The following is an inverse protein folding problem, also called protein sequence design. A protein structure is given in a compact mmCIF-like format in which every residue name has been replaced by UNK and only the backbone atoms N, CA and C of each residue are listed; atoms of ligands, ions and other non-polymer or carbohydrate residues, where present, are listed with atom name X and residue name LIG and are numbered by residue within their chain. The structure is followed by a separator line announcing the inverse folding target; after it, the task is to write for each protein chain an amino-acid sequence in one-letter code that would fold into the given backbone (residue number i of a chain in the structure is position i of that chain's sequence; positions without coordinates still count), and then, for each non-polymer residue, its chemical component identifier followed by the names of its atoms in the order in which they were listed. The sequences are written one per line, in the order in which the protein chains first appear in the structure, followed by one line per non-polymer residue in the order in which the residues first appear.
data_IF_498259331116
#
_entry.id   IF_498259331116
#
_cell.length_a   1.000
_cell.length_b   1.000
_cell.length_c   1.000
_cell.angle_alpha   90.00
_cell.angle_beta   90.00
_cell.angle_gamma   90.00
#
_symmetry.space_group_name_H-M   'P 1'
#
loop_
_entity.id
_entity.type
_entity.pdbx_description
1 polymer ?
#
# COMPACT_ATOMS: atom_id res chain seq x y z
N UNK A 1 2.82 30.58 18.16
CA UNK A 1 2.07 29.54 18.79
C UNK A 1 0.25 29.99 17.79
N UNK A 2 0.13 29.25 17.09
CA UNK A 2 -1.28 29.25 16.80
C UNK A 2 -1.97 27.51 16.77
N UNK A 3 -2.04 27.11 17.58
CA UNK A 3 -2.93 25.87 17.78
C UNK A 3 -4.44 25.97 17.46
N UNK A 4 -4.62 26.53 16.59
CA UNK A 4 -6.22 26.83 16.19
C UNK A 4 -6.12 27.36 15.18
N UNK A 5 -6.64 25.95 14.15
CA UNK A 5 -7.28 25.99 12.46
C UNK A 5 -6.93 24.47 11.75
N UNK A 6 -6.15 23.57 12.11
CA UNK A 6 -6.26 22.37 11.77
C UNK A 6 -7.98 21.61 12.21
N UNK A 7 -8.98 21.03 11.52
CA UNK A 7 -10.44 20.76 11.59
C UNK A 7 -9.91 19.33 12.03
N UNK A 8 -9.04 18.70 11.99
CA UNK A 8 -8.52 17.42 12.39
C UNK A 8 -7.51 17.41 13.68
N UNK A 9 -7.61 16.39 14.40
CA UNK A 9 -6.41 15.43 15.55
C UNK A 9 -5.30 14.79 15.21
N UNK A 10 -4.40 14.46 15.34
CA UNK A 10 -3.49 13.59 15.46
C UNK A 10 -2.85 12.53 16.65
N UNK A 11 -3.19 11.68 16.67
CA UNK A 11 -2.23 10.77 18.21
C UNK A 11 -1.74 9.61 17.72
N UNK A 12 -1.19 9.18 18.56
CA UNK A 12 -0.24 7.92 18.51
C UNK A 12 -0.57 6.78 19.42
N UNK A 13 -1.33 5.83 19.20
CA UNK A 13 -1.90 4.88 20.08
C UNK A 13 -0.56 4.03 20.45
N UNK A 14 1.30 4.29 20.01
CA UNK A 14 2.01 3.22 20.71
C UNK A 14 2.79 3.68 21.88
N UNK A 15 2.52 2.69 22.80
CA UNK A 15 3.00 2.94 24.13
C UNK A 15 4.65 3.50 24.25
N UNK A 16 5.09 2.87 23.48
CA UNK A 16 7.02 3.12 23.02
C UNK A 16 7.39 4.11 22.09
N UNK A 17 8.16 4.74 22.77
CA UNK A 17 8.63 6.07 22.18
C UNK A 17 9.36 5.86 20.69
N UNK A 18 10.15 4.99 20.51
CA UNK A 18 10.64 4.49 19.44
C UNK A 18 9.45 4.19 18.03
N UNK A 19 8.43 3.61 18.47
CA UNK A 19 7.46 3.45 17.47
C UNK A 19 6.51 4.54 17.25
N UNK A 20 6.84 5.78 17.83
CA UNK A 20 6.30 7.18 17.71
C UNK A 20 6.63 8.22 16.96
N UNK A 21 8.12 7.95 16.55
CA UNK A 21 8.65 8.31 16.12
C UNK A 21 8.08 8.31 14.22
N UNK A 22 7.28 7.86 13.97
CA UNK A 22 6.51 7.85 12.42
C UNK A 22 5.70 8.86 12.66
N UNK A 23 4.96 8.56 13.56
CA UNK A 23 3.85 9.53 14.17
C UNK A 23 4.33 11.17 14.20
N UNK A 24 5.60 11.61 14.74
CA UNK A 24 6.11 12.75 14.91
C UNK A 24 6.76 13.26 13.53
N UNK A 25 7.16 12.38 12.41
CA UNK A 25 7.46 12.53 11.50
C UNK A 25 6.65 13.69 10.48
N UNK A 26 5.28 12.54 10.61
CA UNK A 26 4.13 12.77 9.62
C UNK A 26 3.14 14.08 10.14
N UNK A 27 3.55 14.16 11.76
CA UNK A 27 2.74 15.55 12.09
C UNK A 27 3.88 17.05 12.11
N UNK A 28 5.15 16.80 12.48
CA UNK A 28 6.20 17.62 11.67
C UNK A 28 5.80 18.21 10.40
N UNK A 29 5.32 17.48 9.22
CA UNK A 29 5.18 17.67 7.77
C UNK A 29 3.66 18.40 7.57
N UNK A 30 2.89 17.53 8.29
CA UNK A 30 1.34 18.45 8.06
C UNK A 30 1.50 20.04 9.17
N UNK A 31 2.47 20.22 9.85
CA UNK A 31 2.39 21.11 10.71
C UNK A 31 1.64 21.54 11.69
N UNK A 32 1.07 19.76 12.16
CA UNK A 32 0.57 19.87 13.34
C UNK A 32 1.00 19.23 14.59
N UNK A 33 0.11 19.32 15.81
CA UNK A 33 0.80 18.82 16.93
C UNK A 33 0.32 17.10 17.50
N UNK A 34 1.20 16.40 18.32
CA UNK A 34 0.55 14.97 18.44
C UNK A 34 -0.33 15.42 19.57
N UNK A 35 -1.69 14.84 19.62
CA UNK A 35 -2.85 15.01 20.55
C UNK A 35 -2.21 14.36 21.60
N UNK A 36 -2.61 14.73 22.71
CA UNK A 36 -2.02 15.04 24.19
C UNK A 36 -2.95 13.18 24.59
N UNK A 37 -2.22 11.93 24.79
CA UNK A 37 -2.53 11.27 25.06
C UNK A 37 -1.45 10.51 25.83
N UNK A 38 -2.22 9.70 26.98
CA UNK A 38 -0.92 8.65 27.44
C UNK A 38 -1.80 7.43 27.18
N UNK A 39 -0.47 6.54 26.89
CA UNK A 39 -0.55 5.08 27.08
C UNK A 39 0.00 4.01 27.26
N UNK A 40 0.35 2.83 28.53
CA UNK A 40 0.82 2.51 29.06
C UNK A 40 0.10 0.80 29.22
N UNK A 41 1.41 0.24 29.86
CA UNK A 41 0.35 -1.22 30.43
C UNK A 41 0.89 -1.09 31.76
N UNK A 42 -0.17 -1.67 32.20
CA UNK A 42 -0.35 -1.88 33.96
C UNK A 42 0.65 -2.90 34.59
N UNK A 43 1.19 -2.95 35.20
CA UNK A 43 1.63 -4.57 35.92
C UNK A 43 1.35 -5.86 35.71
N UNK A 44 -0.15 -6.02 35.93
CA UNK A 44 -0.64 -7.37 35.14
C UNK A 44 -0.94 -7.54 33.89
N UNK A 45 0.37 -6.31 32.95
CA UNK A 45 -0.09 -6.45 31.49
C UNK A 45 -1.56 -6.12 30.55
N UNK A 46 -1.95 -5.51 31.35
CA UNK A 46 -3.20 -4.77 31.11
C UNK A 46 -3.11 -3.00 30.03
N UNK A 47 -3.52 -3.00 29.04
CA UNK A 47 -3.26 -1.71 28.10
C UNK A 47 -4.11 -0.64 28.66
N UNK A 48 -4.03 0.61 29.09
CA UNK A 48 -4.63 1.27 29.68
C UNK A 48 -4.40 2.83 28.72
N UNK A 49 -5.28 3.42 28.03
CA UNK A 49 -5.04 4.72 27.23
C UNK A 49 -6.25 5.62 27.85
N UNK A 50 -5.39 7.01 28.17
CA UNK A 50 -5.96 8.03 28.45
C UNK A 50 -6.07 9.14 27.70
N UNK A 51 -7.00 9.61 27.26
CA UNK A 51 -7.23 11.07 26.19
C UNK A 51 -6.91 12.27 27.15
N UNK A 52 -6.11 13.26 27.23
CA UNK A 52 -5.85 14.29 27.92
C UNK A 52 -6.68 15.45 27.26
N UNK A 53 -7.12 15.29 26.02
CA UNK A 53 -7.98 16.63 25.82
C UNK A 53 -8.98 16.56 25.23
N UNK A 54 -10.12 17.15 24.72
CA UNK A 54 -11.52 17.36 24.09
C UNK A 54 -10.75 16.88 22.75
N UNK A 55 -12.11 15.90 22.52
CA UNK A 55 -12.27 15.57 20.55
C UNK A 55 -13.57 15.73 20.29
N UNK A 56 -14.20 16.23 20.95
CA UNK A 56 -16.09 15.93 20.68
C UNK A 56 -16.20 16.78 19.23
N UNK A 57 -16.50 15.95 18.06
CA UNK A 57 -16.65 16.58 16.87
C UNK A 57 -15.82 16.57 15.98
N UNK A 58 -15.00 16.31 16.18
CA UNK A 58 -13.52 16.46 15.43
C UNK A 58 -13.26 15.43 14.74
N UNK A 59 -12.36 15.25 13.69
CA UNK A 59 -11.86 14.21 13.14
C UNK A 59 -10.33 14.02 13.56
N UNK A 60 -10.24 12.43 13.95
CA UNK A 60 -9.28 11.71 14.08
C UNK A 60 -8.56 10.91 14.29
N UNK A 61 -7.20 11.23 13.51
CA UNK A 61 -6.44 9.90 12.59
C UNK A 61 -5.33 9.71 13.66
N UNK A 62 -5.75 7.94 14.30
CA UNK A 62 -5.26 7.35 15.11
C UNK A 62 -3.63 6.77 13.94
N UNK A 63 -2.42 7.24 14.78
CA UNK A 63 -1.36 6.37 13.87
C UNK A 63 -1.28 5.44 15.16
N UNK A 64 -0.61 4.36 14.08
CA UNK A 64 -0.26 3.03 15.04
C UNK A 64 1.13 2.24 14.22
N UNK A 65 1.80 2.39 14.88
CA UNK A 65 3.21 1.53 14.20
C UNK A 65 2.53 0.06 14.80
N UNK A 66 3.25 -1.51 14.35
CA UNK A 66 3.28 -2.66 15.23
C UNK A 66 4.62 -3.03 15.56
N UNK A 67 5.36 -2.98 17.36
CA UNK A 67 6.33 -3.29 17.26
C UNK A 67 6.06 -4.80 17.80
N UNK A 68 7.10 -5.53 17.88
CA UNK A 68 7.06 -7.12 18.10
C UNK A 68 6.21 -7.57 18.66
N UNK A 69 5.96 -6.91 19.97
CA UNK A 69 4.36 -7.56 20.46
C UNK A 69 2.91 -6.66 19.71
N UNK A 70 2.43 -7.70 18.72
CA UNK A 70 1.53 -7.30 17.37
C UNK A 70 -0.04 -7.08 18.78
N UNK A 71 -0.10 -8.38 19.77
CA UNK A 71 -1.45 -8.53 20.28
C UNK A 71 -1.45 -7.30 21.37
N UNK A 72 -0.87 -6.58 21.91
CA UNK A 72 -0.71 -5.11 22.71
C UNK A 72 -0.85 -4.39 21.74
N UNK A 73 0.04 -4.10 20.60
CA UNK A 73 -0.30 -2.84 19.35
C UNK A 73 -1.55 -3.00 19.11
N UNK A 74 -2.18 -4.11 18.87
CA UNK A 74 -3.63 -4.22 18.63
C UNK A 74 -4.77 -4.29 19.58
N UNK A 75 -4.32 -3.96 20.70
CA UNK A 75 -5.03 -3.67 21.84
C UNK A 75 -5.04 -2.18 22.34
N UNK A 76 -3.99 -1.61 21.78
CA UNK A 76 -3.94 -0.25 21.93
C UNK A 76 -4.25 0.30 21.34
N UNK A 77 -4.50 0.17 20.06
CA UNK A 77 -4.92 0.83 19.28
C UNK A 77 -6.96 0.81 19.27
N UNK A 78 -7.27 -0.54 19.21
CA UNK A 78 -9.14 -0.88 19.71
C UNK A 78 -9.27 0.21 20.78
N UNK A 79 -8.54 0.27 21.96
CA UNK A 79 -9.18 0.48 23.06
C UNK A 79 -9.09 2.11 23.16
N UNK A 80 -7.64 2.82 22.31
CA UNK A 80 -7.89 4.48 21.96
C UNK A 80 -8.67 4.59 20.65
N UNK A 81 -9.39 3.69 19.92
CA UNK A 81 -10.32 4.18 19.10
C UNK A 81 -11.52 4.03 20.29
N UNK A 82 -11.83 2.83 20.98
CA UNK A 82 -12.85 3.33 21.85
C UNK A 82 -13.24 4.42 22.45
N UNK A 83 -12.16 4.51 23.02
CA UNK A 83 -11.66 5.80 23.95
C UNK A 83 -12.14 7.27 23.29
N UNK A 84 -12.24 7.29 22.23
CA UNK A 84 -12.32 8.69 21.21
C UNK A 84 -13.56 8.57 20.64
N UNK A 85 -14.11 7.40 20.06
CA UNK A 85 -15.36 7.30 19.83
C UNK A 85 -16.93 7.27 21.28
N UNK A 86 -16.13 6.92 22.37
CA UNK A 86 -16.89 7.56 23.53
C UNK A 86 -17.02 8.57 23.81
N UNK A 87 -15.60 9.45 23.72
CA UNK A 87 -15.65 11.11 23.74
C UNK A 87 -16.34 11.58 22.62
N UNK A 88 -16.94 11.00 21.43
CA UNK A 88 -17.60 11.75 20.46
C UNK A 88 -17.30 12.52 19.71
N UNK A 89 -15.90 11.63 19.55
CA UNK A 89 -15.40 11.96 17.90
C UNK A 89 -16.18 11.43 16.64
N UNK A 90 -15.78 12.70 15.63
CA UNK A 90 -16.77 12.64 14.55
C UNK A 90 -16.60 11.62 13.47
N UNK A 91 -14.91 11.65 12.96
CA UNK A 91 -14.60 10.72 12.49
C UNK A 91 -13.34 9.89 13.40
N UNK A 92 -13.13 8.63 13.05
CA UNK A 92 -11.52 8.13 13.66
C UNK A 92 -11.00 7.06 12.73
N UNK A 93 -10.04 7.64 12.13
CA UNK A 93 -9.30 7.34 10.85
C UNK A 93 -8.07 6.26 11.61
N UNK A 94 -8.19 5.50 11.41
CA UNK A 94 -6.72 4.64 11.93
C UNK A 94 -5.71 4.48 10.55
N UNK A 95 -4.92 5.33 10.93
CA UNK A 95 -3.20 4.75 10.31
C UNK A 95 -2.64 3.70 10.38
N UNK A 96 -2.60 2.54 9.99
CA UNK A 96 -2.14 1.71 10.19
C UNK A 96 -1.25 1.21 8.79
N UNK A 97 0.05 1.76 8.67
CA UNK A 97 1.02 1.59 7.80
C UNK A 97 1.47 0.30 7.54
N UNK A 98 1.18 -0.83 8.57
CA UNK A 98 1.66 -2.54 8.12
C UNK A 98 0.52 -2.81 9.34
N UNK A 99 -0.65 -3.64 8.36
CA UNK A 99 -1.91 -4.27 8.97
C UNK A 99 -0.80 -5.54 9.47
N UNK A 100 -1.64 -5.69 10.65
CA UNK A 100 -0.98 -7.10 11.46
C UNK A 100 -2.10 -8.23 10.65
N UNK A 101 -1.64 -9.39 11.03
CA UNK A 101 -2.42 -10.33 10.77
C UNK A 101 -2.59 -10.71 9.17
N UNK A 102 -2.02 -10.04 8.35
CA UNK A 102 -2.10 -9.66 6.98
C UNK A 102 -1.89 -11.11 6.36
N UNK A 103 -0.84 -11.58 6.70
CA UNK A 103 -0.28 -13.22 6.37
C UNK A 103 -1.59 -13.97 6.30
N UNK A 104 -2.46 -13.93 7.73
CA UNK A 104 -3.10 -14.83 7.83
C UNK A 104 -4.75 -14.04 7.08
N UNK A 105 -4.72 -13.93 6.08
CA UNK A 105 -5.83 -13.67 5.39
C UNK A 105 -6.95 -14.51 4.60
N UNK A 106 -6.24 -15.54 4.35
CA UNK A 106 -6.96 -17.22 3.67
C UNK A 106 -7.01 -17.88 5.19
N UNK A 107 -8.19 -19.09 5.09
CA UNK A 107 -8.22 -20.27 5.52
C UNK A 107 -6.90 -20.87 5.28
N UNK A 108 -6.13 -21.50 6.66
CA UNK A 108 -5.43 -23.02 6.24
C UNK A 108 -6.29 -23.98 7.24
N UNK A 109 -5.95 -25.17 6.63
CA UNK A 109 -6.53 -26.42 6.93
C UNK A 109 -8.06 -26.17 7.75
N UNK A 110 -8.38 -26.69 9.19
CA UNK A 110 -9.17 -26.63 9.95
C UNK A 110 -8.84 -24.90 10.72
N UNK A 111 -8.70 -23.68 9.94
CA UNK A 111 -8.47 -22.43 10.65
C UNK A 111 -9.28 -21.12 10.90
N UNK A 112 -9.01 -20.13 11.01
CA UNK A 112 -9.79 -18.83 10.99
C UNK A 112 -9.04 -17.82 9.93
N UNK A 113 -10.04 -17.34 9.91
CA UNK A 113 -8.95 -15.74 8.93
C UNK A 113 -9.42 -14.80 10.10
N UNK A 114 -8.06 -14.42 10.67
CA UNK A 114 -7.71 -13.82 11.73
C UNK A 114 -7.80 -12.46 11.81
N UNK A 115 -7.58 -12.26 10.49
CA UNK A 115 -7.50 -10.75 9.92
C UNK A 115 -8.56 -10.28 9.47
N UNK A 116 -9.82 -11.05 8.71
CA UNK A 116 -11.30 -10.66 8.73
C UNK A 116 -11.71 -9.84 10.44
N UNK A 117 -11.52 -11.25 11.21
CA UNK A 117 -11.78 -10.85 12.66
C UNK A 117 -11.38 -9.39 13.63
N UNK A 118 -10.37 -9.47 12.86
CA UNK A 118 -9.22 -7.97 13.40
C UNK A 118 -10.04 -6.56 12.21
N UNK A 119 -10.44 -6.81 11.09
CA UNK A 119 -10.99 -5.88 10.40
C UNK A 119 -12.09 -5.80 11.25
N UNK A 120 -13.02 -6.71 11.80
CA UNK A 120 -14.56 -6.48 12.59
C UNK A 120 -14.28 -6.11 13.83
N UNK A 121 -13.24 -6.24 14.76
CA UNK A 121 -13.03 -5.70 15.75
C UNK A 121 -12.74 -4.24 15.66
N UNK A 122 -11.76 -3.78 14.74
CA UNK A 122 -11.86 -2.63 14.11
C UNK A 122 -12.92 -1.55 14.38
N UNK A 123 -13.53 -2.06 13.20
CA UNK A 123 -15.09 -1.83 13.39
C UNK A 123 -16.24 -1.53 14.20
N UNK A 124 -15.73 -2.40 15.15
CA UNK A 124 -16.56 -2.55 16.58
C UNK A 124 -15.95 -1.60 17.55
N UNK A 125 -14.80 -1.54 17.56
CA UNK A 125 -14.15 -0.03 18.59
C UNK A 125 -14.31 1.15 17.90
N UNK A 126 -14.57 1.34 16.58
CA UNK A 126 -15.08 2.70 16.23
C UNK A 126 -14.01 3.59 15.42
N UNK A 127 -13.58 2.40 14.34
CA UNK A 127 -13.36 2.82 13.29
C UNK A 127 -13.94 2.75 12.52
N UNK A 128 -13.88 4.80 11.28
CA UNK A 128 -14.72 4.90 10.51
C UNK A 128 -14.34 5.13 9.31
N UNK A 129 -12.95 4.65 9.12
CA UNK A 129 -11.89 4.48 8.03
C UNK A 129 -10.31 3.81 8.04
N UNK A 130 -10.03 3.46 7.33
CA UNK A 130 -8.35 3.28 7.87
C UNK A 130 -7.61 3.29 6.20
N UNK A 131 -6.48 3.88 6.76
CA UNK A 131 -5.34 3.92 5.76
C UNK A 131 -4.28 3.25 5.84
N UNK A 132 -4.09 2.28 4.98
CA UNK A 132 -2.87 1.64 4.98
C UNK A 132 -1.57 1.23 3.77
N UNK A 133 -0.80 0.45 3.85
CA UNK A 133 0.06 0.65 2.70
C UNK A 133 0.00 -0.89 2.21
N UNK A 134 0.17 -1.23 1.10
CA UNK A 134 0.38 -2.40 0.26
C UNK A 134 -0.01 -3.69 1.42
N UNK A 135 -1.57 -3.96 1.67
CA UNK A 135 -1.73 -5.23 1.57
C UNK A 135 -1.54 -5.98 1.11
N UNK A 136 -0.92 -6.98 2.36
CA UNK A 136 -0.39 -8.68 1.64
C UNK A 136 -1.03 -8.84 0.41
N UNK A 137 -2.95 -8.95 0.44
CA UNK A 137 -3.65 -9.30 -0.53
C UNK A 137 -4.51 -7.88 -0.78
N UNK A 138 -4.69 -7.98 -2.09
CA UNK A 138 -5.60 -6.74 -2.51
C UNK A 138 -7.18 -7.08 -1.57
N UNK A 139 -7.73 -8.50 -1.63
CA UNK A 139 -8.84 -8.90 -1.46
C UNK A 139 -9.43 -8.39 -0.24
N UNK A 140 -8.44 -8.16 0.93
CA UNK A 140 -8.40 -7.61 2.24
C UNK A 140 -8.92 -6.25 2.67
N UNK A 141 -9.22 -5.66 1.38
CA UNK A 141 -9.75 -4.69 1.40
C UNK A 141 -11.39 -4.68 1.94
N UNK A 142 -12.09 -5.76 0.91
CA UNK A 142 -13.26 -6.29 1.29
C UNK A 142 -14.04 -7.07 2.63
N UNK A 143 -12.40 -7.08 3.43
CA UNK A 143 -12.67 -7.36 5.02
C UNK A 143 -13.53 -6.43 5.57
N UNK A 144 -13.27 -4.87 5.57
CA UNK A 144 -13.50 -3.85 6.30
C UNK A 144 -15.26 -3.65 6.05
N UNK A 145 -15.95 -3.43 6.82
CA UNK A 145 -17.47 -2.75 6.70
C UNK A 145 -17.40 -1.28 6.40
N UNK A 146 -16.09 -1.01 6.23
CA UNK A 146 -16.05 0.93 5.93
C UNK A 146 -14.71 0.95 5.02
N UNK A 147 -14.65 2.61 4.53
CA UNK A 147 -13.57 2.50 3.74
C UNK A 147 -11.97 2.34 3.48
N UNK A 148 -11.32 1.68 2.63
CA UNK A 148 -9.67 1.56 2.95
C UNK A 148 -9.16 2.28 2.08
N UNK A 149 -8.27 2.93 2.54
CA UNK A 149 -7.18 3.65 1.18
C UNK A 149 -6.31 2.91 2.03
N UNK A 150 -5.98 1.71 0.76
CA UNK A 150 -4.63 0.96 0.26
C UNK A 150 -3.21 2.02 -0.29
N UNK A 151 -2.58 2.18 0.59
CA UNK A 151 -1.56 3.23 -0.78
C UNK A 151 -0.50 2.09 -1.04
N UNK A 152 0.55 2.77 -2.27
CA UNK A 152 1.17 1.61 -2.80
C UNK A 152 2.34 2.13 -2.64
N UNK A 153 3.18 1.04 -2.29
CA UNK A 153 5.28 1.54 -1.98
C UNK A 153 5.46 1.40 -3.48
N UNK A 154 4.78 1.26 -4.32
CA UNK A 154 5.58 0.93 -5.55
C UNK A 154 6.26 2.08 -6.46
N UNK A 155 5.95 3.21 -6.29
CA UNK A 155 6.81 4.54 -6.76
C UNK A 155 7.72 4.67 -6.44
N UNK A 156 8.01 4.08 -5.34
CA UNK A 156 9.19 4.52 -4.42
C UNK A 156 10.08 3.76 -4.59
N UNK A 157 9.87 2.13 -4.59
CA UNK A 157 10.75 1.03 -4.99
C UNK A 157 11.05 0.79 -6.32
N UNK A 158 10.49 1.38 -6.93
CA UNK A 158 10.98 1.75 -8.79
C UNK A 158 11.62 3.35 -9.02
N UNK A 159 11.75 4.23 -8.41
CA UNK A 159 12.75 5.46 -8.14
C UNK A 159 14.05 5.09 -7.77
N UNK A 160 13.75 4.22 -6.46
CA UNK A 160 14.87 3.39 -6.19
C UNK A 160 15.51 2.25 -6.63
N UNK A 161 15.32 1.83 -7.47
CA UNK A 161 15.54 0.83 -8.54
C UNK A 161 16.44 1.56 -9.81
N UNK A 162 15.91 2.95 -10.28
CA UNK A 162 16.46 3.35 -11.41
C UNK A 162 17.66 4.08 -10.64
N UNK A 163 17.03 5.00 -9.44
CA UNK A 163 18.54 6.20 -9.23
C UNK A 163 19.61 5.43 -7.89
N UNK A 164 19.52 4.62 -7.79
CA UNK A 164 20.65 3.56 -6.77
C UNK A 164 21.07 2.33 -7.54
N UNK A 165 20.58 1.88 -7.97
CA UNK A 165 21.01 0.14 -8.70
C UNK A 165 21.68 0.78 -9.76
N UNK A 166 23.15 0.60 -9.95
CA UNK A 166 23.91 -0.12 -10.53
C UNK A 166 23.42 -0.45 -11.88
N UNK A 167 23.44 -0.36 -13.51
CA UNK A 167 22.67 -1.20 -14.34
C UNK A 167 21.78 -1.57 -14.42
N UNK A 168 20.75 -1.21 -13.91
CA UNK A 168 19.10 -1.66 -13.44
C UNK A 168 18.60 -2.24 -14.69
N UNK A 169 18.94 -1.65 -15.83
CA UNK A 169 18.74 -1.91 -17.46
C UNK A 169 18.93 -3.42 -17.39
N UNK A 170 19.99 -3.98 -17.27
CA UNK A 170 20.46 -5.49 -16.56
C UNK A 170 20.03 -6.07 -15.99
N UNK A 171 18.81 -5.77 -15.21
CA UNK A 171 18.25 -6.57 -13.75
C UNK A 171 17.34 -7.29 -14.59
N UNK A 172 16.54 -8.45 -13.79
CA UNK A 172 15.53 -9.48 -13.63
C UNK A 172 14.79 -9.15 -12.45
N UNK A 173 13.54 -8.88 -12.88
CA UNK A 173 12.45 -8.81 -11.79
C UNK A 173 12.13 -10.21 -10.75
N UNK A 174 12.75 -10.63 -9.48
CA UNK A 174 11.82 -12.00 -8.99
C UNK A 174 11.06 -11.80 -8.08
N UNK A 175 10.21 -12.90 -8.65
CA UNK A 175 9.01 -13.32 -7.15
C UNK A 175 9.62 -14.49 -6.75
N UNK A 176 9.53 -14.72 -5.56
CA UNK A 176 9.82 -15.81 -4.19
C UNK A 176 9.16 -16.80 -4.33
N UNK A 177 7.90 -16.84 -5.08
CA UNK A 177 7.03 -17.48 -4.84
C UNK A 177 6.14 -17.52 -5.83
N UNK A 178 5.12 -18.33 -6.13
CA UNK A 178 4.19 -18.30 -7.45
C UNK A 178 3.18 -17.36 -6.63
N UNK A 179 2.54 -17.07 -5.37
CA UNK A 179 1.52 -15.77 -4.87
C UNK A 179 2.35 -14.57 -5.15
N UNK A 180 3.93 -14.28 -5.12
CA UNK A 180 4.46 -13.37 -5.19
C UNK A 180 4.61 -12.69 -6.83
N UNK A 181 4.15 -13.74 -8.06
CA UNK A 181 4.24 -13.66 -8.98
C UNK A 181 3.95 -12.35 -9.42
N UNK A 182 2.34 -11.94 -9.36
CA UNK A 182 1.43 -10.79 -9.96
C UNK A 182 2.31 -9.27 -9.43
N UNK A 183 3.20 -9.53 -8.12
CA UNK A 183 3.96 -7.89 -7.39
C UNK A 183 4.96 -8.02 -8.69
N UNK A 184 5.89 -8.66 -8.60
CA UNK A 184 6.95 -8.65 -9.51
C UNK A 184 6.69 -8.61 -10.68
N UNK A 185 5.88 -9.53 -11.07
CA UNK A 185 5.38 -8.77 -12.85
C UNK A 185 4.72 -7.09 -13.09
N UNK A 186 3.88 -6.36 -12.29
CA UNK A 186 3.92 -5.28 -12.04
C UNK A 186 5.35 -3.98 -11.99
N UNK A 187 6.46 -4.81 -11.37
CA UNK A 187 7.52 -3.93 -10.98
C UNK A 187 8.16 -4.49 -12.73
N UNK A 188 8.37 -5.55 -13.39
CA UNK A 188 8.83 -6.29 -14.69
C UNK A 188 8.08 -5.52 -15.71
N UNK A 189 7.15 -4.98 -15.65
CA UNK A 189 6.19 -4.33 -16.73
C UNK A 189 6.74 -2.85 -16.75
N UNK A 190 6.61 -2.41 -15.71
CA UNK A 190 6.94 -0.32 -15.23
C UNK A 190 8.38 -0.35 -15.52
N UNK A 191 9.03 -1.40 -15.53
CA UNK A 191 10.60 -1.13 -15.76
C UNK A 191 10.98 -1.56 -17.37
N UNK A 192 10.29 -2.40 -17.76
CA UNK A 192 10.23 -2.83 -19.21
C UNK A 192 11.78 -4.36 -18.88
N UNK A 193 11.67 -4.68 -17.67
CA UNK A 193 12.78 -5.62 -17.42
C UNK A 193 12.17 -7.07 -17.48
N UNK A 194 13.31 -8.51 -17.70
CA UNK A 194 12.78 -9.50 -17.62
C UNK A 194 12.21 -9.71 -15.95
N UNK A 195 11.39 -10.79 -16.18
CA UNK A 195 10.37 -11.44 -14.92
C UNK A 195 11.31 -13.26 -14.86
N UNK A 196 11.87 -13.31 -13.60
CA UNK A 196 11.69 -14.58 -12.93
C UNK A 196 10.71 -15.12 -11.72
N UNK A 197 10.68 -16.49 -12.03
CA UNK A 197 9.63 -16.41 -10.27
C UNK A 197 9.94 -17.94 -10.01
N UNK A 198 10.17 -17.95 -8.89
CA UNK A 198 10.83 -18.94 -7.77
C UNK A 198 9.80 -19.67 -7.38
N UNK A 199 9.78 -21.17 -7.47
CA UNK A 199 8.73 -22.38 -7.71
C UNK A 199 9.33 -23.54 -6.50
N UNK A 200 8.83 -23.91 -5.50
CA UNK A 200 9.07 -25.31 -4.71
C UNK A 200 9.42 -25.11 -3.43
N UNK A 201 9.64 -25.44 -2.82
CA UNK A 201 10.29 -25.25 -1.17
C UNK A 201 11.24 -25.55 -0.98
N UNK A 202 12.08 -25.04 -0.17
CA UNK A 202 13.02 -25.49 0.59
C UNK A 202 12.66 -26.54 1.97
N UNK A 203 12.83 -27.70 1.94
CA UNK A 203 13.14 -28.75 2.85
C UNK A 203 13.35 -28.25 3.98
N UNK A 204 12.11 -27.69 4.76
CA UNK A 204 11.51 -27.12 6.51
C UNK A 204 10.24 -26.26 6.02
N UNK A 205 9.21 -26.10 5.97
CA UNK A 205 8.26 -25.56 6.85
C UNK A 205 7.29 -26.61 7.49
N UNK A 206 7.19 -26.39 8.44
CA UNK A 206 6.32 -26.89 9.39
C UNK A 206 4.85 -26.95 9.04
N UNK A 207 4.52 -26.16 8.19
CA UNK A 207 3.04 -25.72 7.86
C UNK A 207 2.37 -26.40 7.26
N UNK A 208 2.99 -27.48 6.69
CA UNK A 208 2.09 -28.65 6.03
C UNK A 208 2.39 -30.10 6.72
N UNK A 209 2.69 -30.49 7.93
CA UNK A 209 1.93 -31.99 8.33
C UNK A 209 0.38 -32.00 7.67
N UNK A 210 0.37 -32.85 7.06
CA UNK A 210 -0.65 -33.77 6.25
C UNK A 210 -1.67 -33.72 7.94
N UNK A 211 -2.28 -33.33 8.36
CA UNK A 211 -3.38 -33.30 9.40
C UNK A 211 -4.22 -34.90 9.28
N UNK A 212 -4.06 -35.06 7.91
CA UNK A 212 -5.00 -37.09 7.86
C UNK A 212 -6.35 -36.58 8.04
N UNK A 213 -6.95 -35.28 7.93
CA UNK A 213 -8.21 -34.94 8.49
C UNK A 213 -8.92 -34.47 7.47
N UNK A 214 -8.20 -34.58 6.10
CA UNK A 214 -8.93 -34.05 4.76
C UNK A 214 -9.23 -34.96 3.96
N UNK A 215 -9.21 -36.37 4.51
CA UNK A 215 -9.58 -37.62 4.34
C UNK A 215 -10.78 -37.74 5.14
N UNK A 216 -11.87 -38.84 4.80
CA UNK A 216 -12.72 -39.42 5.34
C UNK A 216 -12.33 -40.16 7.01
N UNK A 217 -12.49 -40.31 8.37
CA UNK A 217 -11.61 -41.37 8.65
C UNK A 217 -11.75 -42.91 8.37
N UNK A 218 -10.56 -42.98 8.34
CA UNK A 218 -10.51 -44.81 7.39
C UNK A 218 -11.27 -45.61 8.45
N UNK A 219 -12.86 -45.95 7.96
CA UNK A 219 -13.38 -47.11 9.15
C UNK A 219 -11.86 -48.22 9.28
N UNK A 220 -11.71 -48.60 10.35
CA UNK A 220 -10.97 -49.35 10.60
C UNK A 220 -10.61 -50.92 10.51
N UNK A 221 -12.64 -51.21 10.39
CA UNK A 221 -12.69 -52.64 9.69
C UNK A 221 -13.41 -52.71 8.59
N UNK A 222 -13.70 -52.05 7.42
CA UNK A 222 -14.64 -52.66 6.71
C UNK A 222 -13.36 -53.69 5.87
N UNK A 223 -14.10 -54.84 5.55
CA UNK A 223 -13.37 -55.81 5.43
C UNK A 223 -14.33 -55.66 3.51
N UNK A 224 -13.14 -55.56 2.81
CA UNK A 224 -12.60 -54.81 1.70
C UNK A 224 -13.42 -56.34 0.77
N UNK A 225 -14.12 -56.00 0.03
CA UNK A 225 -14.93 -56.92 -1.09
C UNK A 225 -13.85 -57.41 -2.11
N UNK A 226 -13.82 -58.52 -2.37
CA UNK A 226 -12.07 -58.40 -3.04
C UNK A 226 -12.87 -58.70 -4.20
N UNK A 227 -11.98 -57.14 -5.04
CA UNK A 227 -12.35 -57.04 -6.36
C UNK A 227 -11.97 -55.66 -6.29
N UNK A 228 -11.85 -54.11 -5.14
CA UNK A 228 -11.13 -53.14 -5.29
C UNK A 228 -10.07 -52.37 -4.72
N UNK A 229 -9.11 -52.55 -5.35
CA UNK A 229 -8.04 -52.06 -4.83
C UNK A 229 -7.74 -50.57 -5.10
N UNK A 230 -8.21 -49.64 -4.16
CA UNK A 230 -8.43 -48.28 -4.20
C UNK A 230 -6.55 -47.76 -4.41
N UNK A 231 -5.96 -47.16 -5.49
CA UNK A 231 -4.48 -46.86 -5.72
C UNK A 231 -3.91 -46.13 -4.43
N UNK A 232 -3.06 -46.97 -3.55
CA UNK A 232 -2.31 -45.95 -2.40
C UNK A 232 -2.22 -44.73 -3.36
N UNK A 233 -2.53 -43.93 -2.86
CA UNK A 233 -1.95 -42.21 -2.79
C UNK A 233 -0.83 -42.14 -2.82
N UNK A 234 -0.12 -41.95 -3.34
CA UNK A 234 1.52 -41.49 -2.89
C UNK A 234 1.77 -39.82 -2.27
N UNK A 235 2.13 -40.22 -1.52
CA UNK A 235 2.25 -38.79 -0.72
C UNK A 235 2.87 -37.88 -1.64
N UNK A 236 2.24 -36.86 -2.30
CA UNK A 236 2.83 -35.44 -2.42
C UNK A 236 4.11 -35.02 -1.96
N UNK A 237 5.42 -35.79 -2.97
CA UNK A 237 6.76 -35.45 -2.75
C UNK A 237 6.46 -33.91 -2.92
N UNK A 238 7.02 -32.62 -2.10
CA UNK A 238 7.49 -31.16 -2.53
C UNK A 238 8.73 -31.22 -3.11
N UNK A 239 8.32 -30.62 -4.02
CA UNK A 239 9.22 -30.25 -5.48
C UNK A 239 10.18 -29.26 -4.86
N UNK A 240 11.64 -29.79 -5.89
CA UNK A 240 12.50 -28.82 -5.48
C UNK A 240 12.55 -27.47 -5.71
N UNK A 241 13.36 -26.75 -4.79
CA UNK A 241 13.20 -25.26 -5.53
C UNK A 241 14.27 -25.37 -7.01
N UNK A 242 13.38 -24.58 -7.53
CA UNK A 242 13.78 -23.89 -9.35
C UNK A 242 13.13 -22.63 -9.52
N UNK A 243 14.18 -22.04 -10.42
CA UNK A 243 13.94 -20.58 -10.95
C UNK A 243 13.29 -21.05 -12.72
N UNK A 244 12.25 -20.08 -12.83
CA UNK A 244 11.64 -20.35 -13.89
C UNK A 244 11.80 -18.51 -14.87
N UNK A 245 12.61 -18.86 -15.50
CA UNK A 245 13.18 -17.42 -16.34
C UNK A 245 14.93 -17.23 -16.35
N UNK A 246 15.05 -16.63 -17.44
CA UNK A 246 16.79 -15.97 -17.55
C UNK A 246 17.31 -15.28 -16.28
N UNK A 247 18.04 -15.86 -15.33
CA UNK A 247 18.77 -14.93 -14.57
C UNK A 247 20.31 -14.21 -14.84
N UNK A 248 20.82 -15.29 -15.82
CA UNK A 248 22.28 -15.61 -15.74
C UNK A 248 23.01 -14.40 -16.23
N UNK A 249 24.12 -13.57 -15.33
CA UNK A 249 24.90 -12.56 -16.12
C UNK A 249 24.06 -11.27 -15.31
N UNK A 250 22.98 -11.01 -15.03
CA UNK A 250 21.99 -9.97 -14.71
C UNK A 250 22.09 -10.18 -13.12
N UNK A 251 21.75 -8.75 -12.46
CA UNK A 251 21.54 -8.15 -11.08
C UNK A 251 19.40 -9.17 -11.02
N UNK A 252 19.21 -10.14 -10.31
CA UNK A 252 18.62 -10.28 -9.82
C UNK A 252 17.83 -9.26 -8.36
N UNK A 253 16.70 -8.51 -8.73
CA UNK A 253 15.90 -8.42 -8.05
C UNK A 253 14.72 -8.65 -6.98
N UNK A 254 14.55 -9.45 -6.16
CA UNK A 254 13.73 -10.11 -5.64
C UNK A 254 12.49 -9.03 -4.76
N UNK A 255 11.14 -8.98 -5.15
CA UNK A 255 10.50 -7.67 -5.12
C UNK A 255 9.46 -8.86 -4.24
N UNK A 256 8.68 -8.17 -2.72
CA UNK A 256 7.97 -9.04 -2.39
C UNK A 256 7.08 -7.66 -1.20
N UNK A 257 6.01 -7.96 -0.23
CA UNK A 257 5.53 -6.76 0.14
C UNK A 257 5.77 -6.80 1.67
N UNK A 258 6.86 -8.21 2.26
CA UNK A 258 6.93 -8.33 3.59
C UNK A 258 7.78 -8.95 3.87
N UNK A 259 8.86 -8.81 4.36
CA UNK A 259 9.96 -9.46 4.71
C UNK A 259 9.67 -9.75 6.39
N UNK A 260 9.79 -11.19 7.07
CA UNK A 260 9.59 -11.64 8.14
C UNK A 260 10.61 -12.53 8.62
N UNK A 261 9.95 -13.42 8.58
CA UNK A 261 11.06 -14.29 7.70
C UNK A 261 12.06 -14.49 7.05
N UNK A 262 13.29 -14.90 6.90
CA UNK A 262 13.93 -14.45 5.88
C UNK A 262 15.06 -16.51 5.10
N UNK A 263 14.51 -17.08 5.77
CA UNK A 263 15.22 -18.34 5.36
C UNK A 263 14.69 -18.89 3.77
N UNK A 264 13.65 -18.41 3.34
CA UNK A 264 12.86 -18.19 1.78
C UNK A 264 14.02 -17.39 1.11
N UNK A 265 14.14 -16.24 1.63
CA UNK A 265 14.40 -14.76 0.85
C UNK A 265 16.28 -15.83 0.74
N UNK A 266 16.88 -16.07 1.55
CA UNK A 266 18.20 -16.71 1.66
C UNK A 266 18.52 -17.85 1.05
N UNK A 267 17.26 -18.69 0.82
CA UNK A 267 17.15 -20.00 -0.51
C UNK A 267 17.45 -19.36 -1.71
N UNK A 268 16.01 -18.57 -1.96
CA UNK A 268 15.92 -18.09 -3.40
C UNK A 268 17.42 -17.46 -3.65
N UNK A 269 18.00 -16.76 -3.16
CA UNK A 269 19.35 -16.03 -2.84
C UNK A 269 20.44 -17.35 -3.63
N UNK A 270 20.74 -18.30 -2.77
CA UNK A 270 21.62 -19.04 -3.36
C UNK A 270 21.19 -19.38 -4.44
N UNK A 271 20.11 -19.81 -4.94
CA UNK A 271 19.28 -20.54 -5.96
C UNK A 271 19.45 -19.66 -7.32
N UNK A 272 19.62 -17.93 -7.20
CA UNK A 272 19.42 -17.00 -8.65
C UNK A 272 20.95 -16.92 -8.60
N UNK A 273 22.10 -16.81 -7.70
CA UNK A 273 23.46 -16.95 -7.94
C UNK A 273 24.22 -18.03 -8.46
N UNK A 274 23.35 -19.59 -7.88
CA UNK A 274 23.78 -20.94 -8.71
C UNK A 274 23.37 -20.64 -10.66
N UNK A 275 22.64 -19.97 -10.52
CA UNK A 275 22.13 -19.57 -11.97
C UNK A 275 22.19 -18.71 -12.22
N UNK A 276 23.65 -18.08 -12.02
CA UNK A 276 25.16 -16.87 -12.56
C UNK A 276 24.19 -15.70 -12.41
N UNK A 277 23.08 -15.03 -11.37
CA UNK A 277 23.16 -14.28 -10.99
C UNK A 277 24.38 -13.64 -10.34
N UNK A 278 24.96 -12.13 -10.81
CA UNK A 278 25.75 -11.86 -9.96
C UNK A 278 25.43 -10.78 -8.78
N UNK A 279 24.44 -10.35 -9.11
CA UNK A 279 23.90 -9.39 -8.14
C UNK A 279 22.67 -9.19 -7.52
N UNK A 280 22.69 -9.79 -6.05
CA UNK A 280 21.14 -9.99 -5.76
C UNK A 280 20.63 -8.72 -4.29
N UNK A 281 19.67 -8.01 -4.74
CA UNK A 281 18.85 -7.22 -4.14
C UNK A 281 17.43 -7.77 -3.80
N UNK A 282 16.97 -7.64 -2.56
CA UNK A 282 15.70 -8.01 -2.04
C UNK A 282 15.25 -6.98 -1.94
N UNK A 283 13.62 -6.88 -2.02
CA UNK A 283 13.02 -5.00 -1.88
C UNK A 283 11.33 -5.77 -0.55
N UNK A 284 11.01 -4.92 -0.17
CA UNK A 284 9.96 -4.79 0.17
C UNK A 284 9.28 -3.96 0.96
N UNK A 285 7.67 -3.51 1.06
CA UNK A 285 7.42 -2.96 2.10
C UNK A 285 7.14 -2.89 3.10
N UNK A 286 7.15 -3.87 3.78
CA UNK A 286 7.10 -4.19 5.54
C UNK A 286 8.54 -4.90 5.77
N UNK A 287 9.82 -4.36 6.22
CA UNK A 287 10.71 -5.53 7.40
C UNK A 287 9.89 -5.61 8.74
N UNK A 288 9.26 -6.86 8.90
CA UNK A 288 9.30 -7.02 10.59
C UNK A 288 10.83 -7.70 11.11
N UNK A 289 11.42 -7.96 10.35
CA UNK A 289 12.93 -8.53 9.94
C UNK A 289 12.67 -9.46 11.56
N UNK A 290 12.15 -10.72 12.01
CA UNK A 290 11.84 -11.38 12.98
C UNK A 290 12.83 -12.48 13.37
N UNK A 291 13.26 -12.79 14.91
CA UNK A 291 14.12 -13.75 15.27
C UNK A 291 15.57 -12.99 14.51
N UNK A 292 16.30 -14.35 14.05
CA UNK A 292 17.71 -14.06 13.29
C UNK A 292 17.67 -13.46 11.89
N UNK A 293 16.33 -13.32 11.63
CA UNK A 293 16.80 -12.43 10.28
C UNK A 293 17.49 -11.67 9.67
N UNK A 294 17.91 -10.63 10.74
CA UNK A 294 18.93 -9.40 10.13
C UNK A 294 20.55 -10.34 10.06
N UNK A 295 20.55 -11.77 11.20
CA UNK A 295 21.83 -12.01 10.74
C UNK A 295 21.88 -12.66 9.63
N UNK A 296 20.99 -13.95 9.38
CA UNK A 296 20.64 -14.88 8.50
C UNK A 296 21.17 -13.92 6.76
N UNK A 297 20.57 -12.55 7.11
CA UNK A 297 20.62 -12.06 5.74
C UNK A 297 22.16 -11.34 5.57
N UNK A 298 23.19 -11.33 7.12
CA UNK A 298 24.20 -10.65 6.75
C UNK A 298 25.09 -12.00 6.17
N UNK A 299 24.59 -13.18 6.81
CA UNK A 299 25.75 -14.28 6.08
C UNK A 299 25.09 -14.75 4.61
N UNK A 300 24.00 -14.01 4.21
CA UNK A 300 23.92 -14.89 2.98
C UNK A 300 24.23 -14.14 1.39
N UNK A 301 23.92 -14.94 0.68
CA UNK A 301 24.96 -14.22 -0.86
C UNK A 301 23.63 -12.85 -0.93
N UNK A 302 22.74 -12.82 -0.09
CA UNK A 302 21.98 -11.20 -0.63
C UNK A 302 23.29 -10.18 -0.29
N UNK A 303 23.28 -9.45 -1.36
CA UNK A 303 24.22 -7.93 -1.63
C UNK A 303 23.07 -7.28 -0.57
N UNK A 304 22.12 -6.49 -1.13
CA UNK A 304 21.11 -5.84 -0.22
C UNK A 304 19.57 -5.95 -0.01
N UNK A 305 19.59 -5.56 1.46
CA UNK A 305 17.68 -5.39 1.59
C UNK A 305 17.64 -3.99 1.82
N UNK A 306 16.65 -3.76 1.14
CA UNK A 306 15.80 -2.34 0.99
C UNK A 306 14.19 -2.54 1.54
N UNK A 307 13.95 -2.13 2.39
CA UNK A 307 12.44 -1.69 2.87
C UNK A 307 12.35 -0.19 3.09
N UNK A 308 10.85 -0.40 2.86
CA UNK A 308 10.44 1.03 3.01
C UNK A 308 9.59 1.43 4.48
N UNK A 309 9.37 0.42 5.48
CA UNK A 309 8.71 0.59 6.35
C UNK A 309 9.67 -0.15 7.25
N UNK A 310 10.21 0.03 8.76
CA UNK A 310 11.23 -0.88 9.54
C UNK A 310 10.21 -0.76 10.47
N UNK A 311 9.99 -1.87 11.20
CA UNK A 311 9.63 -1.93 12.39
C UNK A 311 10.05 -1.58 13.59
N UNK A 312 11.53 -2.51 13.68
CA UNK A 312 12.45 -2.35 14.48
C UNK A 312 13.87 -1.68 14.42
N UNK A 313 14.47 -1.31 14.54
CA UNK A 313 15.94 -0.44 14.89
C UNK A 313 17.01 -1.71 13.98
N UNK A 314 17.40 -1.74 13.28
CA UNK A 314 18.83 -2.63 13.15
C UNK A 314 20.16 -1.85 12.31
N UNK A 315 21.06 -2.06 12.93
CA UNK A 315 22.38 -1.36 12.44
C UNK A 315 23.34 -2.28 11.92
N UNK A 316 22.90 -3.33 11.40
CA UNK A 316 24.22 -4.20 10.12
C UNK A 316 24.11 -3.80 9.04
N UNK A 317 25.27 -4.12 8.13
CA UNK A 317 26.16 -3.51 6.87
C UNK A 317 25.17 -3.66 5.85
N UNK A 318 24.75 -5.21 5.54
CA UNK A 318 23.65 -4.97 3.95
C UNK A 318 22.62 -4.23 4.03
N UNK A 319 22.25 -3.90 5.37
CA UNK A 319 20.69 -2.95 4.81
C UNK A 319 21.31 -1.21 5.28
N UNK A 320 21.39 -0.69 3.33
CA UNK A 320 21.59 0.43 3.27
C UNK A 320 20.35 1.22 3.41
N UNK A 321 20.58 2.36 4.11
CA UNK A 321 19.13 3.33 4.53
C UNK A 321 18.08 3.38 4.18
N UNK A 322 16.80 3.15 5.32
CA UNK A 322 15.61 3.22 4.99
C UNK A 322 15.30 4.45 3.89
N UNK A 323 14.63 3.87 3.01
CA UNK A 323 13.80 4.52 2.36
C UNK A 323 13.54 6.07 2.48
N UNK A 324 14.17 7.30 3.21
CA UNK A 324 13.30 8.32 4.06
C UNK A 324 11.79 8.30 4.00
N UNK A 325 11.02 7.41 5.06
CA UNK A 325 9.55 7.12 4.91
C UNK A 325 8.95 8.71 4.89
N UNK A 326 9.51 9.84 5.69
CA UNK A 326 8.63 11.28 5.65
C UNK A 326 9.07 11.59 4.01
N UNK A 327 10.31 11.81 3.24
CA UNK A 327 9.93 12.72 2.14
C UNK A 327 9.39 12.86 1.04
N UNK A 328 8.36 11.68 1.31
CA UNK A 328 7.44 11.07 0.01
C UNK A 328 5.85 10.51 0.28
N UNK A 329 6.40 10.00 1.54
CA UNK A 329 4.59 9.49 2.29
C UNK A 329 4.33 10.72 2.62
N UNK A 330 4.30 11.64 3.46
CA UNK A 330 3.77 12.64 3.58
C UNK A 330 3.58 13.39 2.60
N UNK A 331 3.71 13.64 1.07
CA UNK A 331 2.98 13.85 0.03
C UNK A 331 2.00 12.99 -0.47
N UNK A 332 2.16 11.96 -0.45
CA UNK A 332 1.16 10.60 -0.65
C UNK A 332 0.13 10.83 0.36
N UNK A 333 0.25 10.57 1.98
CA UNK A 333 -0.61 11.15 3.13
C UNK A 333 -0.96 12.33 3.02
N UNK A 334 -0.20 13.48 2.51
CA UNK A 334 -1.05 14.77 2.25
C UNK A 334 -2.32 14.84 1.30
N UNK A 335 -1.68 13.99 -0.18
CA UNK A 335 -2.83 13.93 -1.27
C UNK A 335 -3.60 12.94 -0.44
N UNK A 336 -3.43 11.50 0.24
CA UNK A 336 -4.90 11.21 0.87
C UNK A 336 -6.07 11.53 1.80
N UNK A 337 -4.87 12.66 2.75
CA UNK A 337 -5.25 13.83 3.81
C UNK A 337 -6.46 14.40 3.36
N UNK A 338 -5.53 15.20 2.03
CA UNK A 338 -6.37 15.89 1.40
C UNK A 338 -7.97 15.75 0.81
N UNK A 339 -7.27 13.90 -0.01
CA UNK A 339 -8.48 13.51 -0.32
C UNK A 339 -9.33 12.72 0.31
N UNK A 340 -9.41 12.47 1.41
CA UNK A 340 -10.36 12.12 2.66
C UNK A 340 -11.11 13.48 2.88
N UNK A 341 -10.14 14.66 3.18
CA UNK A 341 -11.43 16.09 3.12
C UNK A 341 -11.82 16.69 1.89
N UNK A 342 -11.03 16.16 0.70
CA UNK A 342 -11.81 16.68 -0.95
C UNK A 342 -13.18 15.85 -0.98
N UNK A 343 -13.03 14.33 -0.62
CA UNK A 343 -14.04 13.30 -0.87
C UNK A 343 -15.31 13.76 -0.31
N UNK A 344 -15.07 14.29 0.78
CA UNK A 344 -16.67 14.73 1.58
C UNK A 344 -17.03 15.61 1.33
N UNK A 345 -16.16 16.54 0.15
CA UNK A 345 -16.96 17.54 -0.69
C UNK A 345 -17.36 16.97 -2.08
N UNK A 346 -16.95 15.89 -2.12
CA UNK A 346 -17.73 15.53 -3.78
C UNK A 346 -19.11 15.14 -3.47
N UNK A 347 -19.88 14.24 -2.29
CA UNK A 347 -21.09 14.30 -2.19
C UNK A 347 -22.09 15.08 -1.54
N UNK A 348 -21.19 16.51 -1.07
CA UNK A 348 -22.72 18.25 -0.72
C UNK A 348 -22.18 18.74 -1.79
N UNK A 349 -23.38 18.61 -3.06
CA UNK A 349 -23.10 19.18 -3.93
C UNK A 349 -23.42 20.78 -4.07
N UNK A 350 -22.10 21.47 -4.51
CA UNK A 350 -22.44 22.50 -5.46
C UNK A 350 -22.01 22.77 -6.65
N UNK A 351 -22.14 22.49 -8.11
CA UNK A 351 -21.61 22.53 -9.27
C UNK A 351 -20.59 23.81 -9.35
N UNK A 352 -19.30 24.43 -9.15
CA UNK A 352 -18.05 25.02 -9.91
C UNK A 352 -18.05 24.47 -10.23
N UNK A 353 -17.24 24.50 -11.58
CA UNK A 353 -16.41 24.40 -12.96
C UNK A 353 -14.99 24.75 -12.50
N UNK A 354 -14.19 23.52 -11.33
CA UNK A 354 -12.89 23.57 -11.98
C UNK A 354 -12.50 22.95 -12.26
N UNK A 355 -11.11 23.29 -13.35
CA UNK A 355 -10.35 21.90 -14.27
C UNK A 355 -9.40 21.17 -13.88
N UNK A 356 -10.02 20.12 -13.32
CA UNK A 356 -8.40 19.05 -12.75
C UNK A 356 -7.50 19.23 -14.11
N UNK A 357 -6.96 19.41 -14.01
CA UNK A 357 -5.52 18.89 -15.40
C UNK A 357 -5.18 17.31 -14.76
N UNK A 358 -5.58 16.58 -15.51
CA UNK A 358 -5.45 15.21 -15.43
C UNK A 358 -4.17 15.01 -16.56
N UNK A 359 -3.04 14.83 -15.51
CA UNK A 359 -1.33 15.02 -16.20
C UNK A 359 -1.14 13.10 -16.88
N UNK A 360 -2.15 13.17 -18.02
CA UNK A 360 -1.60 11.76 -19.10
C UNK A 360 -0.28 11.30 -18.85
N UNK A 361 0.10 10.45 -18.55
CA UNK A 361 1.66 10.06 -18.65
C UNK A 361 1.23 9.64 -20.68
N UNK A 362 1.04 10.12 -21.76
CA UNK A 362 1.29 9.55 -22.72
C UNK A 362 1.71 10.84 -23.62
N UNK A 363 3.16 11.10 -23.99
CA UNK A 363 3.21 11.77 -24.97
C UNK A 363 5.07 12.04 -25.48
N UNK A 364 5.50 11.11 -25.84
CA UNK A 364 6.76 10.70 -26.59
C UNK A 364 6.50 11.75 -27.67
N UNK A 365 6.87 12.98 -27.49
CA UNK A 365 7.26 13.69 -29.61
C UNK A 365 8.44 14.23 -29.74
N UNK A 366 8.96 13.28 -30.50
CA UNK A 366 9.98 13.67 -31.47
C UNK A 366 9.73 14.51 -32.59
N UNK A 367 10.15 15.23 -31.89
CA UNK A 367 11.18 16.77 -32.85
C UNK A 367 11.32 16.26 -34.34
N UNK A 368 10.60 17.03 -35.39
CA UNK A 368 11.36 17.49 -36.69
C UNK A 368 10.19 18.53 -37.29
N UNK A 369 10.66 19.40 -38.23
CA UNK A 369 10.10 20.92 -38.04
C UNK A 369 8.98 20.91 -39.12
N UNK A 370 8.90 22.91 -38.98
CA UNK A 370 7.69 23.42 -39.50
C UNK A 370 7.82 23.12 -40.73
N UNK A 371 5.89 23.08 -41.26
CA UNK A 371 5.70 22.97 -42.75
C UNK A 371 4.46 23.67 -41.94
N UNK A 372 4.20 25.39 -42.72
CA UNK A 372 2.96 26.17 -43.14
C UNK A 372 2.36 25.46 -43.77
N UNK A 373 0.76 26.02 -43.10
CA UNK A 373 -0.58 25.48 -43.91
C UNK A 373 -1.21 26.55 -44.14
N UNK A 374 -1.47 27.15 -45.37
CA UNK A 374 -2.49 28.36 -45.80
C UNK A 374 -3.63 27.23 -46.02
N UNK A 375 -5.02 28.18 -46.10
CA UNK A 375 -6.51 27.39 -46.02
C UNK A 375 -6.93 27.57 -47.68
N UNK A 376 -7.47 26.61 -48.47
CA UNK A 376 -8.43 26.53 -48.82
C UNK A 376 -8.80 25.16 -49.76
N UNK A 377 -9.93 25.25 -50.45
CA UNK A 377 -11.10 24.89 -51.09
C UNK A 377 -11.30 23.18 -51.10
N UNK A 378 -12.75 23.09 -50.91
CA UNK A 378 -13.74 21.68 -51.87
C UNK A 378 -13.18 20.67 -52.30
N UNK A 379 -13.49 19.63 -52.34
CA UNK A 379 -13.92 18.90 -53.27
C UNK A 379 -14.95 18.02 -53.08
N UNK A 380 -16.19 17.13 -53.56
CA UNK A 380 -17.47 16.81 -53.26
C UNK A 380 -17.72 15.83 -52.94
N UNK A 381 -18.96 14.94 -52.34
CA UNK A 381 -19.72 13.60 -52.47
C UNK A 381 -19.02 12.90 -53.65
N UNK A 382 -19.82 11.51 -53.28
CA UNK A 382 -21.90 10.88 -52.77
C UNK A 382 -21.65 10.00 -51.85
N UNK A 383 -23.13 10.20 -50.93
CA UNK A 383 -24.04 9.27 -50.45
C UNK A 383 -24.25 8.03 -50.53
N UNK A 384 -24.60 7.14 -49.52
CA UNK A 384 -25.21 5.76 -49.71
C UNK A 384 -26.45 5.81 -48.41
N UNK A 385 -27.70 6.06 -48.51
CA UNK A 385 -28.96 6.41 -47.76
C UNK A 385 -29.09 5.49 -47.39
N UNK A 386 -29.76 5.41 -45.81
CA UNK A 386 -31.10 4.58 -45.37
C UNK A 386 -32.26 5.34 -44.47
N UNK A 387 -33.24 5.43 -44.57
CA UNK A 387 -33.99 6.33 -44.27
C UNK A 387 -34.81 5.88 -43.01
N UNK A 388 -35.23 6.55 -41.91
CA UNK A 388 -36.36 6.97 -41.12
C UNK A 388 -37.74 5.98 -40.83
N UNK A 389 -38.74 6.13 -39.55
CA UNK A 389 -39.16 7.55 -39.18
C UNK A 389 -38.71 7.84 -37.32
N UNK A 390 -39.50 9.16 -37.09
CA UNK A 390 -39.85 10.26 -37.32
C UNK A 390 -41.00 10.15 -35.84
N UNK A 391 -41.06 11.11 -34.85
CA UNK A 391 -42.71 11.35 -33.76
C UNK A 391 -41.61 11.89 -33.01
N UNK A 392 -41.45 13.37 -32.51
CA UNK A 392 -42.14 14.43 -32.54
C UNK A 392 -42.04 15.57 -31.58
N UNK A 393 -42.67 17.26 -31.67
CA UNK A 393 -41.95 17.99 -30.53
C UNK A 393 -41.12 18.81 -30.69
N UNK A 394 -40.66 19.92 -31.51
CA UNK A 394 -41.39 21.45 -31.49
C UNK A 394 -41.47 22.31 -29.79
N UNK A 395 -40.26 23.18 -29.99
CA UNK A 395 -40.06 24.79 -30.00
C UNK A 395 -38.82 25.64 -30.06
N UNK A 396 -39.33 26.60 -30.43
CA UNK A 396 -37.80 27.51 -30.87
C UNK A 396 -37.51 28.90 -30.30
N UNK A 397 -36.31 29.19 -30.56
CA UNK A 397 -35.47 29.99 -29.31
C UNK A 397 -36.15 31.80 -29.18
N UNK A 398 -35.46 32.42 -27.84
CA UNK A 398 -35.36 33.47 -27.89
C UNK A 398 -34.15 34.33 -27.24
N UNK A 399 -33.65 35.38 -28.11
CA UNK A 399 -32.78 36.31 -27.86
C UNK A 399 -32.76 37.28 -26.45
N UNK A 400 -31.64 37.55 -25.92
CA UNK A 400 -31.01 38.64 -25.70
C UNK A 400 -29.61 38.92 -25.37
N UNK A 401 -28.98 39.64 -25.84
CA UNK A 401 -27.88 40.32 -25.50
C UNK A 401 -28.00 42.29 -25.12
N UNK A 402 -27.25 43.15 -24.66
CA UNK A 402 -26.33 43.16 -23.53
C UNK A 402 -26.44 44.60 -22.73
N UNK A 403 -25.86 44.48 -21.96
CA UNK A 403 -25.29 46.09 -21.43
C UNK A 403 -26.33 46.80 -20.03
N UNK A 404 -25.55 47.65 -18.94
CA UNK A 404 -24.04 47.74 -18.23
C UNK A 404 -23.97 48.52 -17.17
N UNK A 405 -23.16 48.66 -16.04
CA UNK A 405 -22.72 49.63 -14.94
C UNK A 405 -23.27 49.02 -13.64
N UNK A 406 -23.03 49.16 -12.45
CA UNK A 406 -21.46 49.79 -12.53
C UNK A 406 -21.69 49.57 -10.51
N UNK A 407 -20.83 49.03 -9.95
CA UNK A 407 -19.97 49.73 -8.49
C UNK A 407 -18.90 48.81 -7.98
N UNK A 408 -18.38 50.10 -7.29
CA UNK A 408 -16.67 49.44 -7.41
C UNK A 408 -16.88 49.19 -5.72
N UNK A 409 -15.92 48.46 -5.27
CA UNK A 409 -15.36 48.20 -3.86
C UNK A 409 -14.74 46.93 -3.24
N UNK A 410 -12.87 47.31 -2.99
CA UNK A 410 -12.41 46.49 -2.70
C UNK A 410 -12.39 45.34 -2.67
N UNK A 411 -10.92 45.38 -3.68
CA UNK A 411 -10.16 43.97 -4.12
C UNK A 411 -8.67 44.32 -3.81
N UNK A 412 -8.33 44.51 -2.65
CA UNK A 412 -6.40 44.95 -3.04
C UNK A 412 -6.02 43.93 -1.79
N UNK A 413 -5.24 43.07 -2.47
CA UNK A 413 -4.36 42.11 -1.62
C UNK A 413 -5.03 40.85 -1.54
N UNK A 414 -4.82 40.52 -2.80
CA UNK A 414 -4.80 38.84 -2.28
C UNK A 414 -3.94 38.16 -4.01
N UNK A 415 -3.22 38.68 -5.02
CA UNK A 415 -2.53 38.44 -5.99
C UNK A 415 -1.22 37.86 -5.82
N UNK A 416 -0.50 38.22 -5.52
CA UNK A 416 1.25 38.74 -4.84
C UNK A 416 1.91 37.72 -3.88
N UNK A 417 1.14 36.41 -3.49
CA UNK A 417 1.61 34.81 -2.42
C UNK A 417 1.57 34.01 -3.24
N UNK A 418 1.44 33.67 -4.47
CA UNK A 418 1.37 32.53 -5.04
C UNK A 418 2.73 32.14 -5.90
N UNK A 419 2.72 32.99 -6.72
CA UNK A 419 4.17 33.05 -6.84
C UNK A 419 5.56 33.00 -6.29
N UNK A 420 5.69 32.80 -5.15
CA UNK A 420 6.97 32.39 -4.29
C UNK A 420 7.40 31.14 -3.33
N UNK A 421 6.10 29.91 -3.78
CA UNK A 421 6.72 28.94 -3.13
C UNK A 421 7.09 27.72 -4.49
N UNK A 422 7.70 28.04 -5.62
CA UNK A 422 8.10 27.16 -6.17
C UNK A 422 9.86 27.43 -6.18
N UNK A 423 10.32 27.63 -5.52
CA UNK A 423 11.85 28.26 -5.66
C UNK A 423 12.24 27.74 -4.15
N UNK A 424 13.20 26.66 -3.48
CA UNK A 424 13.77 26.58 -2.80
C UNK A 424 13.32 24.77 -1.80
N UNK A 425 13.42 23.92 -2.53
CA UNK A 425 13.58 22.66 -2.53
C UNK A 425 14.27 21.52 -3.84
N UNK A 426 15.35 22.16 -4.19
CA UNK A 426 16.70 21.56 -4.78
C UNK A 426 17.51 22.19 -3.97
N UNK A 427 18.29 21.07 -2.86
CA UNK A 427 19.67 20.88 -1.75
C UNK A 427 18.82 19.82 -0.89
#
# INVERSE_FOLDING_TARGET
MNAARSGYRVFSANSTAASTELAKKITERLGAELGKSVVYQETNGETRVEIKESVRGQDIFIIQTIPRDVNTAVMELLIMAYALKTSCARNIIGVIPYFPYSKQSKMRKRGSIVCKLLASMLAKAGLTHIITMDLHQKEIQGFFSFPVDNLRASPFLLQYIQEEIPDYRNAVIVAKSPGAAKRAQSYAERLRLGLAVIHGEAQCTEQDMDDGRHSPPMLKNATVHPGLELPVMMAKEKPPITVVGDVGGRIAIIVDDIIDDVESFVAAAEILKERGAYKIFVMATHGLLSADAPRLIEESSIDEVRLLSRLQSWGGTKTHKLMSFPRHVAHVWNYSFNQVLSVSWFFTGTHTKKKVCVINPCSDQICFPLVHFLPNKNISHPCLDTSLPAAGAVWLPSHCEPSPSADQGLLLHEEDRISNLIINIVI
#
